data_IF_246234790453
#
_entry.id   IF_246234790453
#
_cell.length_a   1.000
_cell.length_b   1.000
_cell.length_c   1.000
_cell.angle_alpha   90.00
_cell.angle_beta   90.00
_cell.angle_gamma   90.00
#
_symmetry.space_group_name_H-M   'P 1'
#
loop_
_entity.id
_entity.type
_entity.pdbx_description
1 polymer ?
#
# COMPACT_ATOMS: atom_id res chain seq x y z
N UNK A 1 17.58 -10.96 5.88
CA UNK A 1 15.77 -10.58 6.22
C UNK A 1 15.15 -11.74 6.38
N UNK A 2 14.22 -11.42 7.20
CA UNK A 2 13.05 -12.79 7.85
C UNK A 2 12.84 -13.72 6.82
N UNK A 3 12.73 -13.15 5.70
CA UNK A 3 12.04 -13.85 4.00
C UNK A 3 13.36 -15.29 3.54
N UNK A 4 14.48 -14.29 3.71
CA UNK A 4 15.94 -15.53 3.42
C UNK A 4 15.71 -16.48 4.15
N UNK A 5 15.60 -16.42 5.66
CA UNK A 5 15.45 -17.87 6.43
C UNK A 5 14.54 -18.42 7.05
N UNK A 6 13.18 -17.95 6.18
CA UNK A 6 11.99 -18.64 6.40
C UNK A 6 10.92 -17.80 5.33
N UNK A 7 10.90 -18.72 4.53
CA UNK A 7 10.20 -18.24 3.11
C UNK A 7 8.48 -17.92 3.02
N UNK A 8 8.23 -18.51 4.37
CA UNK A 8 6.89 -18.71 4.59
C UNK A 8 6.63 -17.56 5.92
N UNK A 9 6.46 -16.65 5.41
CA UNK A 9 6.46 -15.38 6.31
C UNK A 9 5.29 -13.86 5.35
N UNK A 10 4.60 -13.75 5.85
CA UNK A 10 3.65 -12.72 5.80
C UNK A 10 4.18 -11.35 6.40
N UNK A 11 3.68 -10.25 5.95
CA UNK A 11 3.85 -8.70 5.93
C UNK A 11 2.52 -8.71 6.15
N UNK A 12 2.59 -7.78 7.07
CA UNK A 12 1.54 -6.95 7.44
C UNK A 12 1.37 -5.27 7.78
N UNK A 13 1.29 -4.43 6.93
CA UNK A 13 0.98 -3.24 6.76
C UNK A 13 0.50 -2.40 8.11
N UNK A 14 0.80 -1.46 8.84
CA UNK A 14 -0.09 -0.33 9.77
C UNK A 14 0.59 0.67 9.69
N UNK A 15 -0.79 1.28 8.62
CA UNK A 15 0.15 2.59 8.01
C UNK A 15 -1.53 3.75 7.28
N UNK A 16 -0.96 5.00 7.48
CA UNK A 16 -2.39 5.48 7.15
C UNK A 16 -2.73 5.89 5.41
N UNK A 17 -0.84 5.38 4.73
CA UNK A 17 -0.40 6.09 3.43
C UNK A 17 0.27 5.43 2.87
N UNK A 18 0.66 5.63 1.72
CA UNK A 18 1.23 4.52 0.69
C UNK A 18 2.65 4.18 1.44
N UNK A 19 3.41 2.99 1.81
CA UNK A 19 4.19 2.89 1.85
C UNK A 19 5.04 2.01 0.58
N UNK A 20 5.92 2.55 0.55
CA UNK A 20 6.80 2.14 -1.17
C UNK A 20 7.14 0.52 -0.54
N UNK A 21 7.44 -0.48 -1.30
CA UNK A 21 7.42 -1.55 -1.48
C UNK A 21 8.43 -2.02 -1.81
N UNK A 22 8.69 -1.88 -3.33
CA UNK A 22 9.37 -1.63 -4.24
C UNK A 22 10.49 -2.56 -3.88
N UNK A 23 11.53 -2.02 -2.72
CA UNK A 23 12.74 -3.26 -2.62
C UNK A 23 12.79 -4.60 -2.23
N UNK A 24 11.36 -4.86 -1.55
CA UNK A 24 10.76 -5.87 -1.19
C UNK A 24 9.77 -6.87 -1.15
N UNK A 25 8.82 -6.73 -1.78
CA UNK A 25 7.52 -6.70 -2.42
C UNK A 25 7.60 -8.21 -2.81
N UNK A 26 8.41 -8.74 -3.93
CA UNK A 26 8.88 -9.80 -4.82
C UNK A 26 9.66 -10.78 -3.38
N UNK A 27 10.14 -10.66 -2.26
CA UNK A 27 10.48 -11.06 -1.47
C UNK A 27 9.76 -12.06 -0.71
N UNK A 28 8.67 -11.93 -0.60
CA UNK A 28 7.57 -12.50 0.32
C UNK A 28 6.45 -12.56 -0.09
N UNK A 29 5.87 -13.69 0.34
CA UNK A 29 4.63 -15.02 -0.26
C UNK A 29 3.37 -14.07 0.20
N UNK A 30 3.45 -13.21 0.99
CA UNK A 30 2.12 -12.39 1.04
C UNK A 30 1.97 -11.05 2.21
N UNK A 31 1.73 -10.00 1.38
CA UNK A 31 1.27 -8.40 1.97
C UNK A 31 -0.24 -8.61 2.45
N UNK A 32 -0.10 -8.07 3.41
CA UNK A 32 -1.43 -7.94 4.57
C UNK A 32 -1.99 -5.88 4.51
N UNK A 33 -2.30 -5.38 3.95
CA UNK A 33 -2.89 -4.05 4.57
C UNK A 33 -4.23 -3.95 5.37
N UNK A 34 -3.49 -3.28 6.52
CA UNK A 34 -4.29 -3.53 7.77
C UNK A 34 -4.73 -1.88 8.47
N UNK A 35 -4.54 -1.25 8.04
CA UNK A 35 -4.79 0.74 8.08
C UNK A 35 -4.23 0.30 9.73
N UNK A 36 -4.99 1.66 9.91
CA UNK A 36 -5.46 1.55 11.70
C UNK A 36 -6.56 0.98 12.27
N UNK A 37 -6.74 0.07 12.16
CA UNK A 37 -7.92 -0.99 11.94
C UNK A 37 -8.70 -1.21 13.62
N UNK A 38 -7.94 -0.05 14.83
CA UNK A 38 -8.59 0.41 15.90
C UNK A 38 -8.41 -0.45 16.70
N UNK A 39 -9.19 -0.93 17.78
CA UNK A 39 -9.13 -1.67 18.89
C UNK A 39 -9.51 -2.90 18.75
N UNK A 40 -10.29 -3.57 18.00
CA UNK A 40 -10.44 -4.44 17.36
C UNK A 40 -9.76 -5.16 16.41
N UNK A 41 -8.96 -4.55 15.62
CA UNK A 41 -8.00 -4.44 14.56
C UNK A 41 -6.83 -5.77 14.90
N UNK A 42 -6.68 -6.28 15.95
CA UNK A 42 -5.97 -7.44 16.14
C UNK A 42 -6.73 -8.90 15.94
N UNK A 43 -8.08 -8.82 16.84
CA UNK A 43 -9.29 -9.97 16.17
C UNK A 43 -9.39 -9.96 14.71
N UNK A 44 -10.00 -8.82 14.21
CA UNK A 44 -10.02 -8.72 12.96
C UNK A 44 -8.99 -9.53 11.64
N UNK A 45 -7.45 -8.55 12.27
CA UNK A 45 -6.44 -9.18 11.31
C UNK A 45 -5.91 -10.96 11.87
N UNK A 46 -6.55 -11.09 12.68
CA UNK A 46 -6.86 -13.34 12.80
C UNK A 46 -7.37 -13.79 12.23
N UNK A 47 -9.16 -13.05 12.05
CA UNK A 47 -9.95 -13.63 11.57
C UNK A 47 -9.69 -13.88 9.85
N UNK A 48 -8.74 -12.90 9.18
CA UNK A 48 -8.20 -12.69 8.38
C UNK A 48 -6.93 -13.96 7.79
N UNK A 49 -6.46 -14.21 8.68
CA UNK A 49 -5.21 -14.95 8.61
C UNK A 49 -5.65 -16.32 8.89
N UNK A 50 -6.48 -16.45 9.70
CA UNK A 50 -6.93 -17.93 9.86
C UNK A 50 -7.76 -18.61 8.98
N UNK A 51 -8.57 -17.48 7.90
CA UNK A 51 -9.41 -17.71 7.16
C UNK A 51 -11.17 -17.25 7.61
N UNK A 52 -11.31 -17.20 8.79
CA UNK A 52 -12.81 -17.30 9.33
C UNK A 52 -12.85 -15.77 8.33
N UNK A 53 -12.87 -15.23 8.01
CA UNK A 53 -12.94 -14.08 7.24
C UNK A 53 -12.31 -14.03 5.68
N UNK A 54 -12.98 -13.74 4.78
CA UNK A 54 -12.47 -13.54 3.31
C UNK A 54 -11.52 -11.88 3.25
N UNK A 55 -10.90 -12.10 2.70
CA UNK A 55 -10.49 -10.31 2.34
C UNK A 55 -10.84 -9.79 1.52
N UNK A 56 -11.29 -8.57 1.75
CA UNK A 56 -12.31 -7.93 0.37
C UNK A 56 -12.34 -6.36 0.38
N UNK A 57 -11.28 -6.06 0.67
CA UNK A 57 -10.84 -4.62 1.34
C UNK A 57 -10.04 -4.57 -0.01
N UNK A 58 -10.29 -2.96 -0.69
CA UNK A 58 -9.72 -2.32 -2.30
C UNK A 58 -9.12 -1.28 -1.91
N UNK A 59 -7.85 -0.57 -2.26
CA UNK A 59 -7.46 0.32 -2.13
C UNK A 59 -8.12 1.50 -2.20
N UNK A 60 -8.43 2.73 -1.50
CA UNK A 60 -8.64 3.84 -1.90
C UNK A 60 -7.70 4.51 -2.65
N UNK A 61 -6.52 4.56 -2.83
CA UNK A 61 -5.58 4.90 -3.87
C UNK A 61 -4.66 4.15 -4.32
N UNK A 62 -3.29 4.82 -4.91
CA UNK A 62 -2.43 4.15 -5.91
C UNK A 62 -1.61 4.20 -5.23
N UNK A 63 -0.86 3.04 -4.81
CA UNK A 63 1.10 3.21 -4.54
C UNK A 63 1.52 3.03 -5.92
N UNK A 64 2.67 3.88 -5.94
CA UNK A 64 3.43 3.85 -6.83
C UNK A 64 4.51 2.62 -6.49
N UNK A 65 4.95 2.62 -7.55
CA UNK A 65 6.46 1.66 -7.22
C UNK A 65 7.67 2.66 -7.08
N UNK A 66 7.99 3.93 -7.90
CA UNK A 66 8.70 4.63 -7.15
C UNK A 66 8.09 5.59 -6.58
N UNK A 67 8.68 6.54 -5.38
CA UNK A 67 8.85 7.09 -4.65
C UNK A 67 8.77 8.63 -5.53
N UNK A 68 9.10 8.40 -6.77
CA UNK A 68 9.28 10.12 -7.45
C UNK A 68 8.13 10.44 -8.24
N UNK A 69 7.24 9.39 -8.34
CA UNK A 69 5.48 9.58 -8.31
C UNK A 69 4.54 9.51 -7.62
N UNK A 70 5.07 10.08 -6.12
CA UNK A 70 4.29 10.47 -5.45
C UNK A 70 4.10 12.23 -5.54
N UNK A 71 3.09 12.75 -5.22
CA UNK A 71 2.56 13.99 -5.39
C UNK A 71 3.93 15.08 -4.33
N UNK A 72 3.50 16.24 -5.27
CA UNK A 72 4.41 17.17 -4.37
C UNK A 72 3.88 17.22 -3.12
N UNK A 73 4.28 17.37 -2.35
CA UNK A 73 4.13 17.70 -0.87
C UNK A 73 5.74 18.43 -0.05
N UNK A 74 4.66 19.66 0.33
CA UNK A 74 5.44 20.53 1.55
C UNK A 74 4.58 20.64 2.60
N UNK A 75 5.30 20.51 3.77
CA UNK A 75 4.56 21.10 4.79
C UNK A 75 4.13 22.39 5.49
N UNK A 76 5.07 23.39 5.02
CA UNK A 76 4.87 24.72 5.03
C UNK A 76 4.14 25.50 3.91
N UNK A 77 3.32 24.55 3.00
CA UNK A 77 2.78 25.06 1.86
C UNK A 77 1.62 25.80 2.28
N UNK A 78 1.53 26.93 1.98
CA UNK A 78 0.23 27.71 1.66
C UNK A 78 -0.77 27.72 1.54
N UNK A 79 -0.37 26.66 -0.07
CA UNK A 79 -1.24 26.53 -1.12
C UNK A 79 -0.56 25.32 -2.16
N UNK A 80 -1.37 25.18 -2.72
CA UNK A 80 -0.87 23.48 -3.26
C UNK A 80 -1.46 23.28 -4.44
N UNK A 81 -0.96 23.44 -5.71
CA UNK A 81 -1.82 23.39 -6.73
C UNK A 81 -2.16 21.83 -7.68
N UNK A 82 -3.43 21.09 -7.54
CA UNK A 82 -3.43 20.11 -8.03
C UNK A 82 -3.88 20.25 -9.79
N UNK A 83 -3.26 19.45 -10.49
CA UNK A 83 -3.59 19.60 -11.62
C UNK A 83 -4.81 18.36 -11.79
N UNK A 84 -5.45 18.55 -13.46
CA UNK A 84 -6.47 17.47 -13.54
C UNK A 84 -6.37 16.31 -13.68
N UNK A 85 -5.54 15.69 -13.71
CA UNK A 85 -4.95 14.29 -13.40
C UNK A 85 -4.01 14.30 -12.25
N UNK A 86 -4.56 13.12 -11.37
CA UNK A 86 -4.24 12.89 -10.29
C UNK A 86 -4.40 11.36 -9.77
N UNK A 87 -3.89 10.53 -8.75
CA UNK A 87 -3.90 9.78 -8.06
C UNK A 87 -3.84 8.81 -9.35
N UNK A 88 -4.33 7.38 -9.56
CA UNK A 88 -4.44 6.52 -10.40
C UNK A 88 -4.52 7.04 -12.20
N UNK A 89 -5.23 8.20 -12.27
CA UNK A 89 -5.78 8.60 -13.52
C UNK A 89 -4.55 9.33 -14.27
N UNK A 90 -3.36 10.28 -13.01
CA UNK A 90 -1.80 10.22 -13.67
C UNK A 90 -1.06 9.26 -13.80
N UNK A 91 -1.05 8.60 -13.07
CA UNK A 91 -0.51 7.31 -13.43
C UNK A 91 -0.51 6.13 -14.80
N UNK A 92 -2.05 6.41 -15.27
CA UNK A 92 -2.36 5.61 -16.40
C UNK A 92 -2.16 6.70 -17.59
N UNK A 93 -2.31 7.96 -17.17
CA UNK A 93 -1.79 9.02 -18.05
C UNK A 93 -0.30 8.95 -19.06
N UNK A 94 0.56 8.68 -17.71
CA UNK A 94 1.82 9.07 -18.21
C UNK A 94 2.38 7.40 -18.08
N UNK A 95 1.37 6.47 -18.51
CA UNK A 95 2.56 5.16 -19.15
C UNK A 95 3.29 5.00 -18.13
N UNK A 96 3.56 5.10 -16.68
CA UNK A 96 4.77 5.65 -16.01
C UNK A 96 5.05 3.91 -15.34
N UNK A 97 3.76 3.76 -14.96
CA UNK A 97 4.39 2.31 -13.91
C UNK A 97 3.05 1.93 -13.93
N UNK A 98 2.92 0.20 -13.66
CA UNK A 98 2.15 -0.71 -13.27
C UNK A 98 2.24 -0.77 -11.65
N UNK A 99 0.95 0.15 -11.05
CA UNK A 99 0.84 0.23 -9.52
C UNK A 99 1.14 -1.21 -8.95
N UNK A 100 2.25 -1.17 -7.52
CA UNK A 100 2.49 -2.26 -7.00
C UNK A 100 1.27 -3.13 -6.59
N UNK A 101 0.01 -2.52 -6.65
CA UNK A 101 -1.25 -2.86 -6.33
C UNK A 101 -2.17 -2.33 -7.38
N UNK A 102 -3.34 -2.87 -7.99
CA UNK A 102 -4.35 -2.46 -8.85
C UNK A 102 -5.56 -2.47 -7.94
N UNK A 103 -6.27 -1.33 -8.21
CA UNK A 103 -7.80 -1.55 -7.38
C UNK A 103 -8.74 -2.99 -7.98
#
# INVERSE_FOLDING_TARGET
>A
SVSKVNQNCIVVLIGGSAIIMEEWEKNVPAIIMAWYSGMEGGNALADIVFGNVNPSGKLPFSIPRDPNNLPFFDADADEIEYGYYHGYTLLDKVNSVTPILKK
#
